data_IF_227485430861
#
_entry.id   IF_227485430861
#
_cell.length_a   1.000
_cell.length_b   1.000
_cell.length_c   1.000
_cell.angle_alpha   90.00
_cell.angle_beta   90.00
_cell.angle_gamma   90.00
#
_symmetry.space_group_name_H-M   'P 1'
#
loop_
_entity.id
_entity.type
_entity.pdbx_description
1 polymer ?
#
# COMPACT_ATOMS: atom_id res chain seq x y z
N UNK A 1 -3.66 4.56 0.73
CA UNK A 1 -3.48 5.96 1.34
C UNK A 1 -2.74 6.25 2.70
N UNK A 2 -1.76 4.93 2.48
CA UNK A 2 -0.67 5.15 3.65
C UNK A 2 0.20 6.36 3.35
N UNK A 3 1.19 6.13 2.18
CA UNK A 3 2.26 7.23 1.69
C UNK A 3 1.62 8.93 1.72
N UNK A 4 0.09 9.17 1.64
CA UNK A 4 -0.40 10.11 1.34
C UNK A 4 -0.78 10.45 2.88
N UNK A 5 -1.10 9.83 3.68
CA UNK A 5 -1.19 9.93 4.92
C UNK A 5 0.47 10.30 5.78
N UNK A 6 1.29 9.25 5.46
CA UNK A 6 2.49 9.94 6.04
C UNK A 6 3.39 10.95 5.14
N UNK A 7 2.92 11.66 3.98
CA UNK A 7 3.19 13.13 3.70
C UNK A 7 2.01 13.62 4.16
N UNK A 8 1.05 13.80 4.70
CA UNK A 8 -0.10 14.79 5.99
C UNK A 8 0.88 15.38 7.33
N UNK A 9 1.81 13.85 7.75
CA UNK A 9 2.32 13.63 8.91
C UNK A 9 3.92 14.50 9.01
N UNK A 10 4.17 15.00 7.73
CA UNK A 10 5.89 15.62 7.54
C UNK A 10 6.80 14.39 7.60
N UNK A 11 6.22 13.49 6.77
CA UNK A 11 7.67 12.68 7.07
C UNK A 11 7.86 12.41 5.72
N UNK A 12 9.36 12.31 5.49
CA UNK A 12 10.65 12.72 4.76
C UNK A 12 10.24 11.26 3.23
N UNK A 13 10.21 12.02 2.14
CA UNK A 13 10.52 10.72 1.15
C UNK A 13 8.42 10.24 0.41
N UNK A 14 7.82 11.19 1.16
CA UNK A 14 6.38 10.43 0.51
C UNK A 14 5.95 11.74 -0.72
N UNK A 15 6.25 12.41 -1.17
CA UNK A 15 5.97 13.12 -1.96
C UNK A 15 5.55 12.37 -3.25
N UNK A 16 4.64 12.84 -4.15
CA UNK A 16 3.50 12.22 -5.51
C UNK A 16 3.66 10.84 -5.23
N UNK A 17 3.33 9.96 -4.23
CA UNK A 17 2.45 8.69 -3.82
C UNK A 17 2.39 8.13 -5.35
N UNK A 18 1.11 8.47 -5.81
CA UNK A 18 0.59 7.72 -6.77
C UNK A 18 2.18 7.33 -7.98
N UNK A 19 2.54 8.44 -7.82
CA UNK A 19 3.89 8.69 -9.28
C UNK A 19 4.49 7.26 -9.20
N UNK A 20 5.40 7.32 -8.05
CA UNK A 20 6.10 6.36 -7.06
C UNK A 20 5.34 4.88 -7.51
N UNK A 21 4.51 4.63 -7.24
CA UNK A 21 3.81 3.21 -7.06
C UNK A 21 3.87 2.98 -8.45
N UNK A 22 3.08 3.85 -9.25
CA UNK A 22 3.35 3.88 -10.83
C UNK A 22 4.17 3.56 -11.65
N UNK A 23 5.66 3.96 -11.37
CA UNK A 23 6.89 4.06 -11.74
C UNK A 23 7.62 2.39 -11.49
N UNK A 24 6.96 1.46 -10.45
CA UNK A 24 7.31 0.38 -9.90
C UNK A 24 6.46 -0.59 -10.64
N UNK A 25 5.28 -0.15 -11.25
CA UNK A 25 4.42 -1.26 -12.07
C UNK A 25 4.52 -0.79 -13.39
N UNK A 26 4.99 0.12 -14.50
CA UNK A 26 5.17 0.54 -15.35
C UNK A 26 5.93 -0.28 -16.41
N UNK A 27 5.14 -1.31 -17.04
CA UNK A 27 5.78 -1.78 -18.17
C UNK A 27 6.45 -3.11 -17.25
N UNK A 28 6.30 -3.65 -16.59
CA UNK A 28 6.89 -4.59 -15.43
C UNK A 28 5.78 -5.56 -14.81
N UNK A 29 6.02 -6.57 -14.79
CA UNK A 29 4.92 -8.14 -14.07
C UNK A 29 5.90 -7.35 -12.38
N UNK A 30 5.26 -7.93 -11.48
CA UNK A 30 5.46 -7.31 -10.21
C UNK A 30 5.23 -8.80 -9.57
N UNK A 31 5.68 -8.66 -8.54
CA UNK A 31 5.87 -9.87 -7.97
C UNK A 31 5.82 -9.36 -6.69
N UNK A 32 5.62 -10.29 -5.10
CA UNK A 32 4.86 -9.75 -3.70
C UNK A 32 6.63 -9.46 -3.38
N UNK A 33 7.71 -10.01 -3.52
CA UNK A 33 8.90 -9.86 -2.97
C UNK A 33 9.37 -8.18 -3.77
N UNK A 34 8.96 -7.79 -4.96
CA UNK A 34 9.21 -6.41 -5.14
C UNK A 34 8.53 -5.36 -4.59
N UNK A 35 6.95 -5.58 -4.36
CA UNK A 35 6.28 -5.09 -3.28
C UNK A 35 6.77 -4.87 -2.15
N UNK A 36 7.27 -6.34 -1.56
CA UNK A 36 7.41 -5.49 0.00
C UNK A 36 8.82 -4.94 -0.21
N UNK A 37 9.94 -5.08 -0.81
CA UNK A 37 11.58 -4.22 -1.30
C UNK A 37 10.65 -2.71 -1.48
N UNK A 38 9.67 -2.47 -1.84
CA UNK A 38 9.38 -1.18 -2.41
C UNK A 38 8.94 -0.22 -0.97
N UNK A 39 7.94 -1.33 0.08
CA UNK A 39 7.95 -0.95 1.02
C UNK A 39 8.45 -0.67 1.95
N UNK A 40 10.27 -1.73 2.32
CA UNK A 40 11.07 -1.11 2.91
C UNK A 40 11.94 -0.13 2.80
N UNK A 41 11.67 0.48 1.52
CA UNK A 41 12.35 1.54 1.13
C UNK A 41 11.68 2.93 1.04
N UNK A 42 10.86 2.80 2.04
CA UNK A 42 9.26 4.15 2.46
C UNK A 42 10.17 4.25 4.08
N UNK A 43 9.75 5.87 4.28
CA UNK A 43 10.06 5.96 5.86
C UNK A 43 8.44 5.63 6.48
N UNK A 44 8.25 4.09 6.07
CA UNK A 44 6.66 3.82 7.09
C UNK A 44 7.38 3.66 8.76
N UNK A 45 6.53 3.69 9.69
CA UNK A 45 6.36 2.96 11.08
C UNK A 45 6.23 1.40 11.02
N UNK A 46 6.86 1.08 11.48
CA UNK A 46 6.81 -0.62 11.89
C UNK A 46 5.15 -1.38 11.35
N UNK A 47 4.22 -0.49 12.23
CA UNK A 47 2.94 -1.21 12.47
C UNK A 47 2.49 -0.70 10.71
N UNK A 48 2.28 0.19 10.48
CA UNK A 48 1.85 0.34 8.57
C UNK A 48 2.70 -0.18 7.60
N UNK A 49 3.97 -0.56 7.97
CA UNK A 49 4.67 -1.80 7.04
C UNK A 49 4.79 -3.00 7.50
N UNK A 50 4.36 -3.48 8.34
CA UNK A 50 3.62 -4.56 8.22
C UNK A 50 2.29 -4.68 8.41
N UNK A 51 1.58 -4.22 7.94
CA UNK A 51 0.20 -4.14 7.71
C UNK A 51 0.69 -3.86 6.12
N UNK A 52 1.02 -3.41 5.24
CA UNK A 52 1.08 -3.21 4.17
C UNK A 52 1.47 -4.51 3.71
N UNK A 53 2.67 -4.78 4.42
CA UNK A 53 3.57 -6.21 3.93
C UNK A 53 2.40 -7.38 3.86
N UNK A 54 1.24 -7.61 5.19
CA UNK A 54 0.73 -8.53 5.47
C UNK A 54 -0.29 -8.55 4.34
N UNK A 55 -0.82 -7.78 3.65
CA UNK A 55 -2.07 -7.83 2.27
C UNK A 55 -1.27 -8.65 1.05
N UNK A 56 -2.56 -9.00 0.70
CA UNK A 56 -2.46 -9.68 -0.09
C UNK A 56 -3.57 -9.80 -1.44
N UNK A 57 -3.52 -9.76 -2.60
CA UNK A 57 -4.87 -9.95 -3.34
C UNK A 57 -5.89 -10.48 -3.17
N UNK A 58 -6.03 -11.31 -2.44
CA UNK A 58 -7.33 -12.16 -1.49
C UNK A 58 -7.59 -11.39 -0.46
N UNK A 59 -6.98 -10.82 0.07
CA UNK A 59 -7.69 -10.14 1.39
C UNK A 59 -7.83 -8.82 1.40
N UNK A 60 -6.94 -8.21 0.49
CA UNK A 60 -7.56 -6.71 -0.23
C UNK A 60 -9.15 -6.20 -0.97
N UNK A 61 -9.72 -7.16 -0.11
CA UNK A 61 -11.01 -6.82 -1.07
C UNK A 61 -11.81 -5.57 -0.57
N UNK A 62 -11.63 -4.77 0.59
CA UNK A 62 -12.09 -3.64 1.16
C UNK A 62 -13.19 -3.91 1.83
N UNK A 63 -14.46 -3.19 1.86
CA UNK A 63 -15.74 -3.27 2.24
C UNK A 63 -16.68 -4.27 2.12
N UNK A 64 -16.16 -5.34 0.97
CA UNK A 64 -16.53 -6.27 0.17
C UNK A 64 -17.96 -6.80 0.85
N UNK A 65 -17.38 -7.70 1.77
CA UNK A 65 -17.71 -8.71 2.82
C UNK A 65 -19.35 -7.75 3.67
N UNK A 66 -18.53 -6.71 4.33
CA UNK A 66 -19.40 -5.66 4.64
C UNK A 66 -20.82 -5.27 4.12
N UNK A 67 -20.53 -5.26 2.97
CA UNK A 67 -21.73 -4.28 2.17
C UNK A 67 -22.94 -5.64 1.61
N UNK A 68 -22.03 -6.55 1.55
CA UNK A 68 -23.00 -8.54 1.29
C UNK A 68 -23.76 -8.27 2.43
N UNK A 69 -23.03 -8.07 3.48
CA UNK A 69 -23.70 -8.48 4.77
C UNK A 69 -24.71 -7.64 5.19
N UNK A 70 -24.76 -6.10 4.85
CA UNK A 70 -25.97 -4.74 5.24
C UNK A 70 -26.87 -4.86 4.52
N UNK A 71 -26.84 -5.82 3.22
CA UNK A 71 -28.20 -6.35 2.54
C UNK A 71 -29.13 -7.36 3.33
N UNK A 72 -28.73 -8.45 3.88
CA UNK A 72 -29.10 -9.22 4.71
C UNK A 72 -30.04 -8.97 5.81
#
# INVERSE_FOLDING_TARGET
TAMRACELAGLPGMDKPYEKVKELMRGHEISKEAVERFIDQQSFDEATAARLKALTPSTYVGAAGKLVDFDR
#
